data_IF_045395757354
#
_entry.id   IF_045395757354
#
_cell.length_a   1.000
_cell.length_b   1.000
_cell.length_c   1.000
_cell.angle_alpha   90.00
_cell.angle_beta   90.00
_cell.angle_gamma   90.00
#
_symmetry.space_group_name_H-M   'P 1'
#
loop_
_entity.id
_entity.type
_entity.pdbx_description
1 polymer ?
#
# COMPACT_ATOMS: atom_id res chain seq x y z
N UNK A 1 -7.66 9.25 13.16
CA UNK A 1 -8.40 9.82 12.74
C UNK A 1 -9.00 8.86 11.45
N UNK A 2 -10.91 9.11 11.68
CA UNK A 2 -11.12 8.46 10.54
C UNK A 2 -10.76 9.10 9.02
N UNK A 3 -9.98 8.04 8.14
CA UNK A 3 -9.78 9.38 6.60
C UNK A 3 -10.70 9.64 5.67
N UNK A 4 -10.56 10.54 5.32
CA UNK A 4 -12.17 11.31 4.56
C UNK A 4 -11.98 10.70 3.00
N UNK A 5 -11.77 9.51 2.88
CA UNK A 5 -11.36 8.82 1.42
C UNK A 5 -12.75 9.18 0.71
N UNK A 6 -12.95 9.83 -0.18
CA UNK A 6 -14.23 9.80 -1.42
C UNK A 6 -14.64 8.63 -1.83
N UNK A 7 -16.15 8.69 -1.25
CA UNK A 7 -16.84 7.41 -1.54
C UNK A 7 -17.44 7.74 -2.65
N UNK A 8 -17.90 8.43 -3.55
CA UNK A 8 -19.12 8.59 -4.30
C UNK A 8 -18.01 9.34 -5.78
N UNK A 9 -18.46 9.53 -6.66
CA UNK A 9 -17.77 9.88 -8.01
C UNK A 9 -18.00 11.70 -7.64
N UNK A 10 -18.90 12.40 -6.92
CA UNK A 10 -18.95 13.58 -6.90
C UNK A 10 -18.05 13.99 -5.50
N UNK A 11 -17.42 13.38 -4.49
CA UNK A 11 -16.63 13.34 -3.58
C UNK A 11 -15.49 13.70 -4.31
N UNK A 12 -14.94 12.16 -5.26
CA UNK A 12 -13.95 12.09 -5.78
C UNK A 12 -13.23 13.72 -6.54
N UNK A 13 -14.70 13.91 -7.47
CA UNK A 13 -14.92 14.87 -8.23
C UNK A 13 -13.75 16.56 -7.27
N UNK A 14 -14.42 16.76 -6.12
CA UNK A 14 -14.29 17.57 -5.09
C UNK A 14 -13.04 17.52 -4.48
N UNK A 15 -12.17 16.23 -4.30
CA UNK A 15 -10.99 15.97 -3.89
C UNK A 15 -10.29 16.07 -4.78
N UNK A 16 -10.49 16.15 -6.14
CA UNK A 16 -8.97 16.27 -7.22
C UNK A 16 -9.50 17.86 -7.35
N UNK A 17 -10.26 18.69 -7.38
CA UNK A 17 -10.35 19.68 -7.37
C UNK A 17 -9.45 20.38 -6.55
N UNK A 18 -9.53 19.97 -4.74
CA UNK A 18 -8.51 20.00 -3.86
C UNK A 18 -7.30 20.03 -4.40
N UNK A 19 -6.87 18.83 -4.66
CA UNK A 19 -5.68 18.39 -5.12
C UNK A 19 -5.07 18.99 -6.22
N UNK A 20 -5.80 19.71 -7.34
CA UNK A 20 -4.90 21.07 -7.82
C UNK A 20 -4.96 22.01 -7.56
N UNK A 21 -5.83 22.89 -6.65
CA UNK A 21 -5.56 23.71 -6.19
C UNK A 21 -4.67 23.20 -5.66
N UNK A 22 -4.39 22.47 -4.38
CA UNK A 22 -3.04 21.96 -3.57
C UNK A 22 -1.72 22.19 -4.58
N UNK A 23 -1.81 21.79 -5.24
CA UNK A 23 -0.64 21.87 -6.22
C UNK A 23 -0.34 22.86 -6.70
N UNK A 24 -1.19 23.76 -7.44
CA UNK A 24 -1.08 24.97 -7.97
C UNK A 24 -0.42 25.82 -6.56
N UNK A 25 -1.01 25.97 -5.20
CA UNK A 25 -0.84 26.38 -4.29
C UNK A 25 0.33 26.36 -3.65
N UNK A 26 1.03 25.26 -4.08
CA UNK A 26 2.57 24.84 -3.39
C UNK A 26 3.33 25.32 -5.10
N UNK A 27 3.15 25.00 -5.71
CA UNK A 27 4.15 25.40 -7.37
C UNK A 27 3.93 27.24 -7.02
N UNK A 28 3.45 27.84 -6.70
CA UNK A 28 3.35 29.27 -6.55
C UNK A 28 4.34 29.45 -5.34
N UNK A 29 4.44 28.95 -3.81
CA UNK A 29 5.08 28.95 -3.07
C UNK A 29 6.63 28.88 -3.94
N UNK A 30 6.59 27.82 -4.41
CA UNK A 30 8.08 27.47 -5.05
C UNK A 30 8.86 28.36 -6.15
N UNK A 31 7.92 28.88 -7.03
CA UNK A 31 8.63 30.15 -7.79
C UNK A 31 8.90 31.28 -6.91
N UNK A 32 7.93 31.79 -5.52
CA UNK A 32 8.07 32.69 -4.98
C UNK A 32 9.69 32.32 -4.10
N UNK A 33 9.75 31.35 -3.81
CA UNK A 33 11.26 30.75 -3.45
C UNK A 33 12.36 30.27 -4.25
N UNK A 34 12.37 30.48 -5.74
CA UNK A 34 12.96 30.59 -6.67
C UNK A 34 13.58 29.20 -7.11
N UNK A 35 12.00 28.19 -7.10
CA UNK A 35 12.31 26.61 -7.77
C UNK A 35 10.91 27.02 -8.22
N UNK A 36 11.13 26.55 -9.72
CA UNK A 36 9.92 26.42 -10.78
C UNK A 36 9.17 25.24 -11.31
N UNK A 37 9.82 24.37 -10.20
CA UNK A 37 9.75 22.84 -10.55
C UNK A 37 8.67 22.42 -9.13
N UNK A 38 7.68 21.45 -8.71
CA UNK A 38 7.02 21.30 -7.77
C UNK A 38 7.74 19.46 -8.02
N UNK A 39 7.94 19.33 -9.26
CA UNK A 39 8.69 17.66 -9.55
C UNK A 39 9.48 17.66 -8.90
N UNK A 40 10.69 18.57 -8.98
CA UNK A 40 11.77 18.52 -8.58
C UNK A 40 11.95 18.43 -6.59
N UNK A 41 10.65 19.08 -6.16
CA UNK A 41 10.60 18.85 -4.93
C UNK A 41 9.56 17.35 -4.60
N UNK A 42 9.27 17.25 -5.04
CA UNK A 42 8.42 15.80 -5.00
C UNK A 42 9.60 14.54 -5.18
N UNK A 43 10.62 14.63 -6.49
CA UNK A 43 11.74 13.97 -6.51
C UNK A 43 12.55 14.13 -5.67
N UNK A 44 12.55 15.11 -4.49
CA UNK A 44 13.44 14.72 -3.36
C UNK A 44 12.63 13.66 -2.20
N UNK A 45 11.43 13.50 -2.16
CA UNK A 45 10.73 12.55 -1.63
C UNK A 45 9.68 11.67 -2.59
N UNK A 46 10.40 10.44 -2.67
CA UNK A 46 9.81 8.73 -3.67
C UNK A 46 8.48 8.89 -3.31
N UNK A 47 8.22 8.76 -1.80
CA UNK A 47 6.82 8.36 -1.68
C UNK A 47 5.64 9.78 -1.60
N UNK A 48 6.31 10.83 -1.58
CA UNK A 48 4.88 12.08 -2.10
C UNK A 48 4.77 11.91 -3.59
N UNK A 49 6.06 11.69 -4.50
CA UNK A 49 5.92 11.66 -5.64
C UNK A 49 4.98 10.80 -6.24
N UNK A 50 5.03 9.70 -5.73
CA UNK A 50 4.12 8.58 -6.18
C UNK A 50 2.94 8.17 -5.42
N UNK A 51 2.83 9.12 -4.61
CA UNK A 51 1.29 9.78 -3.79
C UNK A 51 0.60 10.44 -4.97
N UNK A 52 1.39 11.67 -5.24
CA UNK A 52 1.11 12.43 -6.00
C UNK A 52 0.39 11.92 -7.32
N UNK A 53 1.40 11.21 -8.54
CA UNK A 53 1.46 10.21 -9.35
C UNK A 53 0.14 9.69 -9.51
N UNK A 54 -0.08 8.89 -8.40
CA UNK A 54 -1.45 7.62 -8.17
C UNK A 54 -2.37 8.53 -8.00
N UNK A 55 -2.57 9.62 -7.55
CA UNK A 55 -4.00 10.65 -7.19
C UNK A 55 -4.09 11.65 -8.38
N UNK A 56 -3.02 12.20 -9.39
CA UNK A 56 -3.20 12.41 -10.59
C UNK A 56 -3.92 11.64 -11.47
N UNK A 57 -3.15 10.21 -11.56
CA UNK A 57 -3.97 9.15 -12.67
C UNK A 57 -5.89 8.80 -12.00
N UNK A 58 -5.84 8.79 -10.68
CA UNK A 58 -7.14 9.04 -10.29
C UNK A 58 -7.86 9.88 -10.27
N UNK A 59 -7.72 11.05 -10.41
CA UNK A 59 -8.25 12.15 -11.12
C UNK A 59 -8.82 12.31 -12.58
N UNK A 60 -7.64 11.54 -13.51
CA UNK A 60 -8.45 11.46 -14.53
C UNK A 60 -9.18 10.93 -15.30
N UNK A 61 -10.16 11.33 -15.47
CA UNK A 61 -11.66 10.91 -15.85
C UNK A 61 -11.44 9.59 -17.15
N UNK A 62 -10.68 9.96 -17.89
CA UNK A 62 -10.59 8.97 -18.74
C UNK A 62 -9.21 7.95 -18.45
N UNK A 63 -8.63 7.87 -17.64
CA UNK A 63 -7.56 6.25 -17.10
C UNK A 63 -8.45 5.23 -16.35
N UNK A 64 -7.93 4.15 -16.85
CA UNK A 64 -8.55 3.29 -16.28
C UNK A 64 -8.81 2.99 -14.59
N UNK A 65 -7.46 3.77 -14.13
CA UNK A 65 -7.55 3.82 -12.47
C UNK A 65 -8.63 4.26 -11.77
N UNK A 66 -8.80 5.42 -12.30
CA UNK A 66 -10.17 6.21 -12.47
C UNK A 66 -11.44 5.11 -12.49
N UNK A 67 -12.09 4.79 -13.19
CA UNK A 67 -12.80 3.67 -13.39
C UNK A 67 -13.18 2.58 -12.79
N UNK A 68 -11.96 2.24 -12.57
CA UNK A 68 -11.94 1.04 -11.25
C UNK A 68 -11.87 1.70 -10.03
N UNK A 69 -11.64 2.93 -9.48
CA UNK A 69 -11.34 3.40 -8.75
C UNK A 69 -13.05 4.06 -8.07
N UNK A 70 -13.93 4.55 -8.97
CA UNK A 70 -14.92 5.14 -8.66
C UNK A 70 -16.04 3.83 -8.47
N UNK A 71 -15.82 2.58 -9.24
CA UNK A 71 -16.58 1.09 -9.51
C UNK A 71 -16.60 0.98 -7.52
N UNK A 72 -15.55 0.83 -7.16
CA UNK A 72 -14.70 0.34 -6.52
C UNK A 72 -14.65 0.57 -5.02
N UNK A 73 -14.80 1.94 -4.46
CA UNK A 73 -13.96 2.86 -3.75
C UNK A 73 -15.23 2.82 -2.08
N UNK A 74 -16.66 3.19 -3.04
CA UNK A 74 -17.20 2.69 -2.05
C UNK A 74 -17.25 1.67 -0.60
N UNK A 75 -17.59 0.33 -1.70
CA UNK A 75 -17.25 -1.23 -0.71
C UNK A 75 -15.72 -0.98 -0.25
N UNK A 76 -14.90 -0.64 -0.71
CA UNK A 76 -13.75 -0.88 -0.05
C UNK A 76 -13.46 0.39 1.02
N UNK A 77 -13.76 1.37 1.06
CA UNK A 77 -14.04 2.44 2.27
C UNK A 77 -14.74 1.90 3.39
N UNK A 78 -16.35 0.80 3.47
CA UNK A 78 -17.14 0.48 4.25
C UNK A 78 -16.08 -0.76 4.53
N UNK A 79 -15.20 -1.58 3.92
CA UNK A 79 -14.58 -2.52 4.35
C UNK A 79 -13.47 -1.71 5.23
N UNK A 80 -12.32 -0.77 5.08
CA UNK A 80 -11.88 0.01 5.35
C UNK A 80 -12.11 0.30 6.77
N UNK A 81 -13.71 1.03 7.11
CA UNK A 81 -14.08 1.13 8.60
C UNK A 81 -14.57 0.17 9.05
N UNK A 82 -15.19 -0.95 8.70
CA UNK A 82 -15.14 -1.91 9.26
C UNK A 82 -14.01 -2.37 10.40
N UNK A 83 -13.08 -2.49 9.22
CA UNK A 83 -12.03 -3.05 10.23
C UNK A 83 -11.17 -2.12 11.10
N UNK A 84 -11.22 -0.77 10.75
CA UNK A 84 -11.05 0.56 12.12
C UNK A 84 -11.69 -0.19 13.34
N UNK A 85 -12.73 0.11 13.11
CA UNK A 85 -13.25 -0.17 14.63
C UNK A 85 -13.56 -2.01 14.81
N UNK A 86 -12.92 -2.81 14.62
CA UNK A 86 -12.88 -4.65 14.85
C UNK A 86 -10.89 -4.71 14.96
N UNK A 87 -10.27 -4.16 14.32
CA UNK A 87 -8.93 -4.09 14.36
C UNK A 87 -8.65 -5.62 14.00
N UNK A 88 -9.28 -6.17 12.95
CA UNK A 88 -8.79 -7.60 12.59
C UNK A 88 -8.20 -7.74 11.39
N UNK A 89 -7.49 -6.86 10.73
CA UNK A 89 -6.06 -6.67 9.89
C UNK A 89 -4.84 -6.30 11.16
N UNK A 90 -5.19 -5.77 12.24
CA UNK A 90 -3.77 -5.67 13.06
C UNK A 90 -3.95 -7.02 13.73
N UNK A 91 -5.20 -8.05 14.35
CA UNK A 91 -4.98 -9.02 15.02
C UNK A 91 -4.04 -9.90 14.05
N UNK A 92 -4.81 -10.34 12.69
CA UNK A 92 -4.34 -11.19 11.63
C UNK A 92 -2.97 -11.00 11.19
N UNK A 93 -2.09 -9.16 11.24
CA UNK A 93 -0.66 -9.32 11.08
C UNK A 93 0.00 -9.69 12.18
N UNK A 94 -0.65 -9.56 13.60
CA UNK A 94 0.40 -9.70 14.94
C UNK A 94 -0.18 -11.33 15.05
N UNK A 95 -0.75 -12.33 14.74
CA UNK A 95 -0.60 -13.55 14.29
C UNK A 95 0.19 -14.11 13.56
N UNK A 96 0.17 -13.28 12.82
CA UNK A 96 1.07 -13.89 11.20
C UNK A 96 2.78 -13.35 11.47
N UNK A 97 2.48 -12.54 11.94
CA UNK A 97 3.99 -12.13 12.53
C UNK A 97 4.53 -13.10 13.99
N UNK A 98 3.49 -13.62 14.84
CA UNK A 98 4.03 -14.61 16.00
C UNK A 98 4.34 -16.07 15.18
N UNK A 99 3.30 -16.08 14.52
CA UNK A 99 3.91 -17.76 13.70
C UNK A 99 5.40 -17.56 13.22
N UNK A 100 6.06 -16.68 12.21
CA UNK A 100 6.64 -16.31 11.70
C UNK A 100 8.50 -16.41 12.58
N UNK A 101 7.73 -15.82 13.69
CA UNK A 101 8.78 -15.55 14.92
C UNK A 101 9.87 -16.43 15.04
N UNK A 102 9.65 -18.22 14.99
CA UNK A 102 10.65 -18.84 14.87
C UNK A 102 11.27 -19.16 13.51
N UNK A 103 11.11 -19.34 12.70
CA UNK A 103 11.11 -19.26 10.91
C UNK A 103 11.71 -18.19 10.84
N UNK A 104 11.95 -16.97 11.08
CA UNK A 104 12.64 -15.45 11.16
C UNK A 104 13.83 -15.69 11.82
N UNK A 105 14.00 -16.49 12.82
CA UNK A 105 15.02 -16.25 13.88
C UNK A 105 15.97 -17.30 13.42
N UNK A 106 15.92 -18.60 12.99
CA UNK A 106 16.33 -19.82 11.96
C UNK A 106 16.97 -18.85 10.76
N UNK A 107 16.41 -18.05 10.07
CA UNK A 107 17.44 -17.01 8.87
C UNK A 107 18.77 -16.48 9.17
N UNK A 108 18.27 -15.90 10.95
CA UNK A 108 19.82 -15.19 11.64
C UNK A 108 20.93 -15.85 11.12
N UNK A 109 21.77 -16.14 10.25
CA UNK A 109 22.52 -16.82 10.27
C UNK A 109 24.20 -16.11 10.78
N UNK A 110 24.24 -14.72 10.82
CA UNK A 110 24.84 -13.70 11.65
C UNK A 110 25.10 -13.38 12.47
N UNK A 111 23.85 -13.69 13.41
CA UNK A 111 23.43 -12.89 14.99
C UNK A 111 23.61 -11.32 14.75
N UNK A 112 22.82 -10.70 13.73
CA UNK A 112 22.40 -9.69 14.06
C UNK A 112 21.37 -9.24 14.85
N UNK A 113 21.54 -8.26 15.12
CA UNK A 113 20.37 -8.10 16.27
C UNK A 113 19.44 -7.22 15.87
N UNK A 114 19.70 -6.59 14.63
CA UNK A 114 18.14 -5.69 13.67
C UNK A 114 17.50 -7.12 12.90
N UNK A 115 18.34 -8.17 12.86
CA UNK A 115 17.42 -9.19 12.20
C UNK A 115 16.43 -9.62 11.96
N UNK A 116 15.64 -9.94 13.07
CA UNK A 116 14.11 -9.90 13.21
C UNK A 116 13.90 -8.24 13.02
N UNK A 117 13.70 -7.15 13.47
CA UNK A 117 13.69 -5.92 13.07
C UNK A 117 13.10 -5.94 11.61
N UNK A 118 14.45 -6.17 10.71
CA UNK A 118 14.11 -6.20 9.46
C UNK A 118 13.32 -6.67 8.73
N UNK A 119 13.27 -7.76 9.02
CA UNK A 119 12.20 -9.21 8.48
C UNK A 119 10.76 -7.98 9.15
N UNK A 120 10.44 -8.26 10.46
CA UNK A 120 9.17 -7.90 10.54
C UNK A 120 9.30 -6.37 10.29
N UNK A 121 9.82 -5.35 9.65
CA UNK A 121 9.45 -4.05 8.91
C UNK A 121 9.02 -4.09 8.04
N UNK A 122 9.43 -5.38 7.44
CA UNK A 122 9.23 -5.46 5.96
C UNK A 122 7.56 -6.37 5.93
N UNK A 123 7.35 -7.48 6.83
CA UNK A 123 6.47 -8.21 6.57
C UNK A 123 5.04 -8.12 6.87
N UNK A 124 5.12 -6.76 8.40
CA UNK A 124 4.29 -6.25 8.79
C UNK A 124 3.52 -5.52 7.41
N UNK A 125 3.54 -4.49 6.81
CA UNK A 125 3.08 -4.41 6.00
C UNK A 125 2.45 -4.88 4.82
N UNK A 126 2.93 -5.70 4.39
CA UNK A 126 2.69 -6.80 4.11
C UNK A 126 1.27 -7.56 4.28
N UNK A 127 1.37 -7.84 5.69
CA UNK A 127 0.18 -8.75 6.27
C UNK A 127 -0.86 -8.05 6.38
N UNK A 128 -0.79 -6.93 6.59
CA UNK A 128 -1.98 -5.31 7.00
C UNK A 128 -2.29 -5.14 5.48
N UNK A 129 -1.50 -5.03 4.53
CA UNK A 129 -2.12 -5.20 2.83
C UNK A 129 -2.55 -6.69 2.29
N UNK A 130 -2.34 -7.77 2.77
CA UNK A 130 -3.18 -8.60 2.39
C UNK A 130 -4.36 -9.31 3.20
N UNK A 131 -4.50 -8.69 4.20
CA UNK A 131 -5.82 -8.68 5.03
C UNK A 131 -6.42 -7.94 4.48
N UNK A 132 -6.50 -6.17 3.97
CA UNK A 132 -7.07 -5.42 3.40
C UNK A 132 -7.70 -6.18 1.84
N UNK A 133 -6.57 -6.67 1.24
CA UNK A 133 -6.91 -7.44 0.14
C UNK A 133 -7.75 -8.47 -0.20
N UNK A 134 -7.76 -9.28 0.85
CA UNK A 134 -8.54 -10.64 1.51
C UNK A 134 -10.03 -10.08 1.16
N UNK A 135 -10.02 -9.29 2.30
CA UNK A 135 -11.58 -8.42 2.93
C UNK A 135 -11.96 -7.94 1.57
N UNK A 136 -11.29 -6.98 0.52
CA UNK A 136 -11.81 -6.47 -0.59
C UNK A 136 -12.43 -7.15 -1.37
N UNK A 137 -11.51 -8.41 -1.49
CA UNK A 137 -12.09 -9.36 -2.65
C UNK A 137 -13.48 -10.34 -1.93
N UNK A 138 -13.45 -10.66 -0.78
CA UNK A 138 -14.37 -11.12 -0.30
C UNK A 138 -15.76 -10.24 0.26
N UNK A 139 -15.57 -9.08 0.00
CA UNK A 139 -16.44 -7.86 0.56
C UNK A 139 -17.13 -7.55 -0.65
N UNK A 140 -16.14 -7.22 -1.54
CA UNK A 140 -16.15 -6.30 -2.59
C UNK A 140 -15.98 -7.13 -3.95
N UNK A 141 -14.82 -8.13 -4.18
CA UNK A 141 -15.18 -8.86 -5.42
C UNK A 141 -13.84 -8.78 -6.10
N UNK A 142 -13.29 -9.66 -6.77
CA UNK A 142 -11.97 -9.73 -7.40
C UNK A 142 -11.31 -8.34 -7.75
N UNK A 143 -12.33 -7.43 -8.78
CA UNK A 143 -11.69 -6.10 -8.84
C UNK A 143 -11.38 -5.05 -7.92
N UNK A 144 -12.20 -5.03 -6.93
CA UNK A 144 -11.55 -4.44 -5.64
C UNK A 144 -10.22 -5.01 -5.05
N UNK A 145 -10.39 -6.52 -4.81
CA UNK A 145 -8.78 -6.98 -4.44
C UNK A 145 -7.31 -5.88 -4.77
N UNK A 146 -7.59 -6.17 -6.60
CA UNK A 146 -7.20 -6.05 -7.64
C UNK A 146 -6.61 -4.29 -7.35
N UNK A 147 -7.54 -3.57 -7.43
CA UNK A 147 -7.40 -2.02 -7.43
C UNK A 147 -6.41 -1.93 -5.86
N UNK A 148 -7.06 -2.61 -5.33
CA UNK A 148 -6.54 -2.60 -3.73
C UNK A 148 -4.61 -2.51 -3.70
N UNK A 149 -4.22 -3.73 -4.22
CA UNK A 149 -2.79 -4.41 -4.59
C UNK A 149 -2.49 -2.84 -5.31
N UNK A 150 -3.28 -2.50 -6.27
CA UNK A 150 -2.41 -2.04 -7.70
C UNK A 150 -2.26 -0.30 -7.33
N UNK A 151 -2.88 0.02 -6.07
CA UNK A 151 -2.46 1.51 -5.46
C UNK A 151 -1.82 1.15 -4.84
N UNK A 152 -1.06 0.17 -3.96
CA UNK A 152 -0.46 -0.27 -2.96
C UNK A 152 0.91 0.09 -3.64
N UNK A 153 0.57 -0.57 -4.98
CA UNK A 153 1.83 -0.79 -6.17
C UNK A 153 2.27 0.35 -6.15
N UNK A 154 1.72 1.66 -6.78
CA UNK A 154 1.64 2.34 -7.21
C UNK A 154 2.13 3.70 -6.53
N UNK A 155 1.52 3.35 -5.39
CA UNK A 155 1.95 5.10 -4.33
C UNK A 155 2.48 4.59 -2.91
N UNK A 156 2.67 3.49 -2.97
CA UNK A 156 3.80 2.84 -1.41
C UNK A 156 4.80 2.66 -2.34
N UNK A 157 5.51 2.62 -0.50
CA UNK A 157 6.69 1.83 -0.95
C UNK A 157 7.58 0.88 -0.39
N UNK A 158 7.09 -0.07 -1.08
CA UNK A 158 7.07 -1.26 -0.73
C UNK A 158 8.58 -1.82 -0.98
N UNK A 159 9.27 -1.53 -1.60
CA UNK A 159 10.43 -1.27 -2.11
C UNK A 159 11.50 -0.72 -1.15
N UNK A 160 11.12 0.29 -0.17
CA UNK A 160 11.93 0.61 0.91
C UNK A 160 11.74 0.18 2.50
N UNK A 161 10.46 -0.53 2.11
CA UNK A 161 10.04 -1.24 3.24
C UNK A 161 10.93 -2.75 3.43
N UNK A 162 11.02 -3.37 2.53
CA UNK A 162 11.61 -4.72 1.97
C UNK A 162 12.90 -4.59 0.96
N UNK A 163 13.76 -3.95 1.66
CA UNK A 163 14.99 -4.38 0.90
C UNK A 163 15.40 -5.45 -0.02
N UNK A 164 15.85 -5.63 -1.02
CA UNK A 164 16.02 -6.75 -1.98
C UNK A 164 16.60 -7.43 -1.40
N UNK A 165 17.75 -7.69 -0.74
CA UNK A 165 18.44 -8.81 -0.03
C UNK A 165 18.26 -9.55 0.80
N UNK A 166 16.84 -9.21 1.26
CA UNK A 166 15.60 -9.85 1.96
C UNK A 166 14.51 -10.41 1.29
N UNK A 167 14.38 -9.83 0.43
CA UNK A 167 12.98 -10.36 -0.47
C UNK A 167 12.85 -12.34 -0.89
N UNK A 168 13.82 -12.56 -1.34
CA UNK A 168 13.74 -14.13 -1.32
C UNK A 168 13.31 -14.71 0.03
N UNK A 169 13.80 -14.38 1.13
CA UNK A 169 13.38 -14.99 2.21
C UNK A 169 11.97 -14.65 2.63
N UNK A 170 11.60 -13.50 2.64
CA UNK A 170 10.39 -13.15 2.79
C UNK A 170 9.31 -13.52 1.98
N UNK A 171 9.57 -13.99 0.47
CA UNK A 171 9.21 -14.85 -0.65
C UNK A 171 8.56 -16.08 0.34
N UNK A 172 9.45 -16.66 0.82
CA UNK A 172 9.44 -17.93 1.47
C UNK A 172 8.73 -17.93 2.63
N UNK A 173 8.73 -17.20 3.46
CA UNK A 173 8.07 -16.79 4.45
C UNK A 173 6.89 -16.81 4.56
N UNK A 174 6.52 -15.89 3.48
CA UNK A 174 5.21 -15.86 3.12
C UNK A 174 4.74 -17.48 2.14
N UNK A 175 4.85 -18.05 1.75
CA UNK A 175 5.02 -19.56 1.27
C UNK A 175 4.72 -20.50 2.12
N UNK A 176 5.36 -20.26 3.11
CA UNK A 176 5.98 -20.96 4.00
C UNK A 176 4.18 -20.75 5.33
N UNK A 177 3.84 -19.56 5.05
CA UNK A 177 2.88 -18.97 5.79
C UNK A 177 1.15 -19.52 5.06
N UNK A 178 1.88 -19.12 3.73
CA UNK A 178 0.05 -19.74 3.05
C UNK A 178 -0.20 -21.04 2.92
N UNK A 179 0.89 -21.80 3.11
CA UNK A 179 0.54 -23.51 3.17
C UNK A 179 0.53 -24.13 4.18
N UNK A 180 0.35 -23.34 5.20
CA UNK A 180 0.40 -23.77 6.86
C UNK A 180 -1.23 -23.31 7.13
N UNK A 181 -1.58 -21.84 6.47
CA UNK A 181 -2.83 -21.25 6.53
C UNK A 181 -4.12 -22.05 6.04
N UNK A 182 -3.34 -21.74 4.93
CA UNK A 182 -4.41 -22.10 3.32
C UNK A 182 -5.41 -20.85 2.80
N UNK A 183 -4.26 -20.02 3.81
CA UNK A 183 -4.67 -18.41 2.99
C UNK A 183 -3.81 -17.56 1.77
N UNK A 184 -4.64 -17.46 0.79
CA UNK A 184 -3.88 -17.02 -0.11
C UNK A 184 -2.65 -15.68 -0.04
N UNK A 185 -1.81 -15.64 -0.40
CA UNK A 185 -0.90 -14.55 -0.05
C UNK A 185 -0.52 -13.63 -1.54
N UNK A 186 -1.83 -12.52 -1.60
CA UNK A 186 -1.68 -11.81 -2.85
C UNK A 186 -0.69 -10.68 -2.97
N UNK A 187 0.12 -10.27 -2.02
CA UNK A 187 1.08 -9.56 -1.22
C UNK A 187 2.28 -10.07 -2.28
N UNK A 188 2.72 -11.36 -2.43
CA UNK A 188 3.75 -11.97 -2.97
C UNK A 188 4.30 -10.66 -4.31
N UNK A 189 3.27 -10.75 -4.75
CA UNK A 189 3.57 -10.03 -5.99
C UNK A 189 4.02 -8.36 -6.19
N UNK A 190 3.96 -8.11 -5.21
CA UNK A 190 4.64 -6.55 -5.04
C UNK A 190 6.06 -6.66 -4.53
N UNK A 191 6.17 -7.64 -4.22
CA UNK A 191 7.94 -8.46 -3.98
C UNK A 191 8.54 -8.69 -5.36
N UNK A 192 7.92 -9.20 -6.09
CA UNK A 192 8.34 -10.01 -7.79
C UNK A 192 8.30 -8.69 -9.04
N UNK A 193 7.91 -7.63 -9.10
CA UNK A 193 8.29 -7.00 -10.08
C UNK A 193 9.45 -6.19 -10.08
N UNK A 194 10.66 -6.35 -9.52
CA UNK A 194 11.52 -6.03 -9.90
C UNK A 194 12.90 -7.20 -9.37
N UNK A 195 12.83 -8.79 -9.52
CA UNK A 195 13.29 -9.23 -9.93
C UNK A 195 13.91 -10.07 -11.20
N UNK A 196 13.45 -9.02 -12.39
CA UNK A 196 13.31 -8.87 -13.50
C UNK A 196 14.72 -8.25 -13.81
#
# INVERSE_FOLDING_TARGET
MPMDIPSTATQLEDACSNLENYKDCMMERLRACGSDNFDALAAGNKDLSRLIATSTEICQKDSPLHTSYVQNIACMKATIEADFRVQSCRDYTKKALEYLDDPIERKNTKNDDNHFFTYSYCLRPLFVINCYATKSLRECGPEAKDLAIELIQKAGSVDEQCPANIRIDILDLLQTLESETQEEMYVKRLLTFKLL
#
